data_IF_857463405979
#
_entry.id   IF_857463405979
#
_cell.length_a   1.000
_cell.length_b   1.000
_cell.length_c   1.000
_cell.angle_alpha   90.00
_cell.angle_beta   90.00
_cell.angle_gamma   90.00
#
_symmetry.space_group_name_H-M   'P 1'
#
loop_
_entity.id
_entity.type
_entity.pdbx_description
1 polymer ?
#
# COMPACT_ATOMS: atom_id res chain seq x y z
N UNK A 1 5.10 -16.94 18.77
CA UNK A 1 6.38 -16.70 17.66
C UNK A 1 7.22 -18.08 18.08
N UNK A 2 6.79 -19.18 17.16
CA UNK A 2 7.82 -20.39 17.98
C UNK A 2 8.14 -20.96 16.31
N UNK A 3 8.34 -20.30 15.07
CA UNK A 3 7.99 -20.84 13.86
C UNK A 3 9.90 -21.46 13.38
N UNK A 4 10.23 -22.77 13.71
CA UNK A 4 11.90 -22.34 12.94
C UNK A 4 11.27 -23.26 11.84
N UNK A 5 11.86 -22.70 10.72
CA UNK A 5 12.22 -23.07 9.28
C UNK A 5 13.20 -22.50 8.33
N UNK A 6 13.32 -23.14 7.56
CA UNK A 6 15.07 -23.02 6.93
C UNK A 6 16.67 -22.90 8.01
N UNK A 7 16.38 -23.37 9.12
CA UNK A 7 17.13 -22.94 10.18
C UNK A 7 17.15 -21.95 11.09
N UNK A 8 16.10 -21.11 10.47
CA UNK A 8 15.93 -19.21 11.62
C UNK A 8 14.59 -19.81 12.12
N UNK A 9 14.71 -18.78 13.35
CA UNK A 9 13.33 -18.74 13.95
C UNK A 9 12.88 -16.91 14.53
N UNK A 10 13.22 -16.43 13.41
CA UNK A 10 12.72 -14.75 13.67
C UNK A 10 11.84 -14.29 12.71
N UNK A 11 11.08 -15.18 12.30
CA UNK A 11 9.85 -15.17 11.35
C UNK A 11 8.85 -14.46 11.92
N UNK A 12 8.39 -13.36 11.27
CA UNK A 12 7.25 -12.78 11.76
C UNK A 12 6.35 -12.62 11.15
N UNK A 13 4.85 -12.13 11.25
CA UNK A 13 4.06 -11.45 10.27
C UNK A 13 4.74 -10.36 9.51
N UNK A 14 4.09 -9.91 7.78
CA UNK A 14 4.64 -8.89 7.39
C UNK A 14 3.55 -8.00 7.88
N UNK A 15 4.27 -6.75 7.96
CA UNK A 15 3.57 -5.31 7.85
C UNK A 15 2.83 -5.56 6.45
N UNK A 16 1.68 -4.30 6.66
CA UNK A 16 1.05 -4.20 5.34
C UNK A 16 1.58 -4.08 4.21
N UNK A 17 2.92 -2.80 4.47
CA UNK A 17 3.58 -2.77 3.19
C UNK A 17 4.42 -3.22 2.86
N UNK A 18 5.23 -4.71 3.29
CA UNK A 18 5.85 -5.79 3.33
C UNK A 18 4.90 -7.33 2.34
N UNK A 19 3.78 -7.19 3.14
CA UNK A 19 3.05 -8.07 2.10
C UNK A 19 2.73 -7.15 0.69
N UNK A 20 2.52 -6.01 0.59
CA UNK A 20 1.89 -5.32 -0.23
C UNK A 20 2.85 -5.38 -1.27
N UNK A 21 4.22 -5.13 -1.05
CA UNK A 21 5.05 -5.44 -1.68
C UNK A 21 5.61 -6.20 -2.99
N UNK A 22 5.17 -7.62 -2.41
CA UNK A 22 5.32 -9.15 -3.30
C UNK A 22 3.70 -8.78 -4.31
N UNK A 23 3.12 -8.36 -3.98
CA UNK A 23 1.72 -8.52 -4.95
C UNK A 23 2.30 -7.56 -6.27
N UNK A 24 1.63 -8.54 -7.30
CA UNK A 24 1.70 -8.11 -9.10
C UNK A 24 0.40 -7.92 -9.38
N UNK A 25 0.38 -6.71 -9.69
CA UNK A 25 -0.92 -6.32 -9.91
C UNK A 25 -1.69 -6.03 -12.02
N UNK A 26 -0.28 -6.76 -12.15
CA UNK A 26 -0.51 -7.37 -13.50
C UNK A 26 -1.03 -8.56 -13.47
N UNK A 27 -1.46 -9.19 -12.55
CA UNK A 27 -2.05 -10.11 -12.32
C UNK A 27 -3.57 -10.10 -11.20
N UNK A 28 -3.89 -11.00 -11.47
CA UNK A 28 -5.50 -11.12 -10.48
C UNK A 28 -5.67 -12.89 -10.20
N UNK A 29 -6.12 -12.48 -8.83
CA UNK A 29 -6.41 -13.86 -8.49
C UNK A 29 -5.64 -15.27 -8.85
N UNK A 30 -4.67 -15.20 -8.53
CA UNK A 30 -3.72 -14.57 -7.22
C UNK A 30 -2.89 -13.02 -8.12
N UNK A 31 -3.08 -11.52 -7.61
CA UNK A 31 -2.09 -10.73 -7.67
C UNK A 31 -1.19 -11.15 -7.39
N UNK A 32 -0.10 -12.30 -7.69
CA UNK A 32 0.91 -12.75 -7.53
C UNK A 32 1.66 -13.02 -8.32
N UNK A 33 3.71 -13.30 -8.34
CA UNK A 33 3.86 -13.75 -9.46
C UNK A 33 4.18 -15.68 -8.61
N UNK A 34 3.12 -16.00 -9.14
CA UNK A 34 3.15 -17.69 -8.70
C UNK A 34 4.26 -18.61 -8.91
N UNK A 35 5.19 -17.88 -9.81
CA UNK A 35 6.34 -18.60 -9.98
C UNK A 35 7.23 -18.62 -8.37
N UNK A 36 7.03 -17.72 -8.01
CA UNK A 36 8.16 -17.27 -6.60
C UNK A 36 6.84 -17.71 -5.49
N UNK A 37 5.61 -17.15 -5.65
CA UNK A 37 4.84 -17.35 -4.45
C UNK A 37 3.91 -17.95 -4.93
N UNK A 38 3.47 -19.19 -4.44
CA UNK A 38 2.39 -20.30 -4.35
C UNK A 38 1.51 -19.80 -3.77
N UNK A 39 0.32 -19.65 -4.29
CA UNK A 39 -1.33 -19.52 -3.34
C UNK A 39 -1.95 -20.88 -3.36
N UNK A 40 -2.89 -20.56 -2.21
CA UNK A 40 -3.45 -21.57 -2.11
C UNK A 40 -4.41 -21.93 -3.19
N UNK A 41 -4.77 -22.90 -3.50
CA UNK A 41 -5.52 -23.57 -4.96
C UNK A 41 -6.87 -22.79 -4.63
N UNK A 42 -7.70 -22.64 -3.64
CA UNK A 42 -8.97 -22.28 -3.13
C UNK A 42 -9.57 -21.28 -3.39
N UNK A 43 -10.36 -21.25 -5.14
CA UNK A 43 -10.97 -20.36 -5.52
C UNK A 43 -11.74 -19.44 -4.59
N UNK A 44 -11.69 -18.08 -4.34
CA UNK A 44 -12.14 -17.13 -3.53
C UNK A 44 -11.57 -15.70 -3.01
N UNK A 45 -12.05 -14.96 -2.16
CA UNK A 45 -11.18 -13.97 -2.10
C UNK A 45 -10.41 -14.55 -0.80
N UNK A 46 -8.91 -15.07 -1.06
CA UNK A 46 -7.93 -14.99 -0.38
C UNK A 46 -7.49 -14.34 0.58
N UNK A 47 -7.59 -13.99 1.39
CA UNK A 47 -6.45 -13.03 2.34
C UNK A 47 -5.45 -13.43 3.09
N UNK A 48 -4.86 -12.56 3.42
CA UNK A 48 -3.13 -12.80 3.95
C UNK A 48 -3.04 -12.05 5.44
N UNK A 49 -3.27 -12.41 6.76
CA UNK A 49 -2.68 -11.60 8.02
C UNK A 49 -1.46 -11.00 7.98
N UNK A 50 -1.92 -9.53 8.54
CA UNK A 50 -0.60 -9.23 8.43
C UNK A 50 0.31 -8.74 10.01
N UNK A 51 0.67 -8.04 10.31
CA UNK A 51 1.12 -7.57 11.61
C UNK A 51 0.45 -6.99 12.48
N UNK A 52 0.00 -5.55 11.74
CA UNK A 52 -0.31 -3.95 11.50
C UNK A 52 -1.87 -4.07 12.39
N UNK A 53 -2.27 -3.70 13.27
CA UNK A 53 -3.61 -3.51 14.02
C UNK A 53 -3.91 -2.07 13.55
N UNK A 54 -5.25 -1.87 12.83
CA UNK A 54 -6.01 -0.90 12.61
C UNK A 54 -5.66 0.18 13.41
N UNK A 55 -5.61 1.22 13.13
CA UNK A 55 -5.09 2.79 13.90
C UNK A 55 -6.22 3.33 14.81
N UNK A 56 -6.85 3.36 15.66
CA UNK A 56 -8.14 3.41 16.00
C UNK A 56 -9.25 2.51 16.37
N UNK A 57 -8.68 1.29 15.88
CA UNK A 57 -9.69 0.07 16.41
C UNK A 57 -8.87 -1.10 16.69
N UNK A 58 -8.35 -1.46 17.72
CA UNK A 58 -7.98 -2.58 18.00
C UNK A 58 -8.24 -3.86 18.27
N UNK A 59 -9.40 -3.86 17.56
CA UNK A 59 -10.22 -5.38 17.05
C UNK A 59 -10.32 -5.56 15.43
N UNK A 60 -9.87 -4.87 14.98
CA UNK A 60 -9.05 -5.14 13.30
C UNK A 60 -7.56 -5.17 13.24
N UNK A 61 -7.13 -5.81 12.12
CA UNK A 61 -6.29 -5.54 11.68
C UNK A 61 -6.22 -5.52 9.79
N UNK A 62 -5.02 -5.22 9.52
CA UNK A 62 -4.94 -5.18 7.81
C UNK A 62 -4.73 -6.16 7.56
N UNK A 63 -4.65 -6.74 6.15
CA UNK A 63 -4.72 -7.83 5.19
C UNK A 63 -4.76 -7.59 3.82
N UNK A 64 -4.04 -8.14 3.22
CA UNK A 64 -3.83 -8.30 1.92
C UNK A 64 -4.69 -9.23 1.41
N UNK A 65 -5.34 -9.08 0.32
CA UNK A 65 -6.10 -10.19 -1.07
C UNK A 65 -5.56 -10.38 -2.07
N UNK A 66 -6.18 -11.47 -2.74
CA UNK A 66 -5.86 -12.61 -3.83
C UNK A 66 -6.21 -11.35 -5.18
N UNK A 67 -6.69 -10.32 -4.90
CA UNK A 67 -7.13 -9.41 -6.02
C UNK A 67 -5.98 -7.86 -6.35
N UNK A 68 -4.91 -7.75 -4.75
CA UNK A 68 -3.56 -7.51 -5.13
C UNK A 68 -4.14 -6.13 -4.01
N UNK A 69 -5.38 -5.63 -3.10
CA UNK A 69 -5.61 -4.36 -2.42
C UNK A 69 -5.33 -4.77 -0.89
N UNK A 70 -5.53 -3.85 -0.04
CA UNK A 70 -5.54 -3.59 1.20
C UNK A 70 -6.74 -3.71 1.91
N UNK A 71 -7.03 -4.37 3.07
CA UNK A 71 -8.48 -4.00 3.47
C UNK A 71 -8.19 -4.55 5.11
N UNK A 72 -8.98 -4.18 6.33
CA UNK A 72 -9.01 -4.26 7.50
C UNK A 72 -10.31 -5.61 7.82
N UNK A 73 -9.76 -6.31 8.38
CA UNK A 73 -10.74 -7.26 9.05
C UNK A 73 -10.65 -7.70 10.56
N UNK A 74 -11.77 -8.16 10.91
CA UNK A 74 -11.58 -8.18 12.57
C UNK A 74 -10.45 -9.40 13.06
N UNK A 75 -10.41 -9.43 13.85
CA UNK A 75 -9.08 -10.49 14.34
C UNK A 75 -9.80 -11.71 14.91
N UNK A 76 -11.33 -11.54 15.19
CA UNK A 76 -12.46 -12.41 16.03
C UNK A 76 -13.82 -11.73 15.40
N UNK A 77 -14.22 -12.76 14.23
CA UNK A 77 -15.59 -12.72 13.71
C UNK A 77 -15.71 -13.79 13.64
N UNK A 78 -17.15 -14.58 14.17
CA UNK A 78 -17.98 -15.45 13.80
C UNK A 78 -18.67 -15.50 12.59
N UNK A 79 -18.06 -16.15 11.41
CA UNK A 79 -18.77 -16.03 10.09
C UNK A 79 -20.36 -16.98 10.25
N UNK A 80 -21.22 -16.58 9.11
CA UNK A 80 -22.53 -16.60 9.36
C UNK A 80 -22.61 -18.19 9.26
N UNK A 81 -21.83 -18.96 8.80
CA UNK A 81 -21.65 -20.40 8.53
C UNK A 81 -21.27 -21.01 9.73
N UNK A 82 -20.92 -20.39 11.00
CA UNK A 82 -20.72 -20.86 11.81
C UNK A 82 -18.85 -20.85 12.14
N UNK A 83 -18.23 -21.02 12.98
CA UNK A 83 -16.45 -20.90 13.12
C UNK A 83 -16.27 -19.47 13.42
N UNK A 84 -14.59 -19.09 12.99
CA UNK A 84 -14.12 -18.08 13.79
C UNK A 84 -13.21 -17.73 12.20
N UNK A 85 -13.32 -16.43 11.71
CA UNK A 85 -12.72 -16.30 10.45
C UNK A 85 -11.16 -16.66 10.59
N UNK A 86 -10.94 -17.12 9.52
CA UNK A 86 -9.90 -17.23 8.92
C UNK A 86 -9.12 -17.21 8.02
N UNK A 87 -7.24 -16.61 7.87
CA UNK A 87 -7.02 -16.47 6.88
C UNK A 87 -5.90 -16.71 6.31
N UNK A 88 -5.33 -16.85 5.86
CA UNK A 88 -3.76 -17.52 4.96
C UNK A 88 -2.45 -16.40 6.07
N UNK A 89 -1.71 -16.89 6.21
CA UNK A 89 -0.97 -16.46 7.29
C UNK A 89 0.88 -16.89 6.00
N UNK A 90 1.57 -15.86 5.48
CA UNK A 90 2.36 -15.32 5.18
C UNK A 90 3.55 -14.96 6.09
N UNK A 91 5.10 -15.32 6.19
CA UNK A 91 5.78 -15.14 7.05
C UNK A 91 7.10 -14.15 6.61
N UNK A 92 7.78 -13.40 6.68
CA UNK A 92 9.12 -12.53 6.60
C UNK A 92 9.77 -12.65 7.74
N UNK A 93 10.86 -12.54 7.30
CA UNK A 93 12.20 -12.09 7.97
C UNK A 93 13.53 -11.11 7.90
N UNK A 94 13.80 -10.32 8.63
CA UNK A 94 14.56 -9.67 7.89
C UNK A 94 16.10 -10.17 7.30
N UNK A 95 16.91 -9.80 7.21
CA UNK A 95 18.12 -10.94 5.99
C UNK A 95 18.98 -9.70 7.00
N UNK A 96 19.35 -8.60 6.43
CA UNK A 96 20.06 -7.30 6.97
C UNK A 96 19.44 -6.84 7.54
N UNK A 97 20.61 -5.94 8.67
CA UNK A 97 19.59 -4.74 9.48
C UNK A 97 19.56 -3.42 8.80
N UNK A 98 18.44 -2.99 8.62
CA UNK A 98 18.00 -2.23 7.93
C UNK A 98 18.91 -0.97 7.69
N UNK A 99 19.15 -0.57 6.97
CA UNK A 99 20.35 1.05 7.23
C UNK A 99 18.72 1.80 8.02
N UNK A 100 19.64 2.44 9.19
CA UNK A 100 18.87 3.42 9.94
C UNK A 100 18.99 4.78 9.09
N UNK A 101 17.29 4.99 8.30
CA UNK A 101 17.04 6.30 7.85
C UNK A 101 17.07 6.86 8.84
N UNK A 102 17.81 8.33 9.43
CA UNK A 102 18.01 9.30 10.35
C UNK A 102 16.33 10.15 9.99
N UNK A 103 16.28 10.20 8.92
CA UNK A 103 15.20 11.25 8.19
C UNK A 103 14.56 10.23 7.35
N UNK A 104 13.08 9.95 7.51
CA UNK A 104 12.11 9.09 6.17
C UNK A 104 11.96 10.27 5.34
N UNK A 105 11.63 11.93 5.47
CA UNK A 105 11.50 12.50 4.54
C UNK A 105 12.23 13.45 5.08
N UNK A 106 12.50 14.59 3.73
CA UNK A 106 13.34 15.66 3.45
C UNK A 106 12.16 16.61 2.54
N UNK A 107 11.95 17.77 3.51
CA UNK A 107 11.84 18.62 3.29
C UNK A 107 12.45 19.86 2.17
N UNK A 108 12.93 20.10 1.00
CA UNK A 108 13.28 20.88 -0.13
C UNK A 108 13.19 21.97 -0.43
N UNK A 109 11.91 22.60 0.38
CA UNK A 109 12.10 24.40 0.78
C UNK A 109 11.58 24.87 -0.58
N UNK A 110 11.85 23.94 -1.91
CA UNK A 110 10.83 24.50 -3.11
C UNK A 110 10.04 23.95 -3.40
N UNK A 111 8.91 23.33 -2.93
CA UNK A 111 7.34 22.97 -2.55
C UNK A 111 7.47 20.98 -3.22
N UNK A 112 8.68 21.01 -2.60
CA UNK A 112 9.04 19.32 -3.14
C UNK A 112 9.54 19.01 -1.98
N UNK A 113 9.43 17.17 -1.70
CA UNK A 113 10.09 16.61 -0.37
C UNK A 113 10.46 15.37 -0.99
N UNK A 114 11.19 15.00 -0.36
CA UNK A 114 12.36 14.08 -0.97
C UNK A 114 11.95 12.66 0.24
N UNK A 115 11.67 11.55 -0.83
CA UNK A 115 11.54 10.12 0.41
C UNK A 115 13.32 9.58 0.21
N UNK A 116 13.85 9.27 1.94
CA UNK A 116 14.57 8.64 1.29
C UNK A 116 15.01 7.54 1.60
N UNK A 117 13.68 7.03 1.74
CA UNK A 117 13.60 5.59 1.96
C UNK A 117 13.35 5.28 0.24
N UNK A 118 12.72 5.68 -0.48
CA UNK A 118 12.81 5.45 -1.99
C UNK A 118 13.35 5.93 -3.24
N UNK A 119 14.19 7.16 -2.73
CA UNK A 119 14.41 8.31 -3.71
C UNK A 119 13.67 8.87 -4.61
N UNK A 120 12.52 8.86 -4.34
CA UNK A 120 11.10 9.31 -5.25
C UNK A 120 11.32 11.20 -4.46
N UNK A 121 11.00 11.81 -5.44
CA UNK A 121 10.98 13.19 -4.80
C UNK A 121 9.07 13.48 -5.23
N UNK A 122 8.93 13.73 -4.00
CA UNK A 122 7.06 13.64 -3.91
C UNK A 122 7.06 15.90 -4.22
N UNK A 123 5.74 16.32 -4.76
CA UNK A 123 5.09 17.16 -4.92
C UNK A 123 4.22 17.34 -2.87
N UNK A 124 4.94 18.66 -2.57
CA UNK A 124 4.35 18.93 -1.20
C UNK A 124 2.88 19.02 -0.89
N UNK A 125 2.14 19.94 -1.88
CA UNK A 125 0.99 20.46 -2.08
C UNK A 125 0.50 19.68 -3.46
N UNK A 126 -0.63 18.82 -3.11
CA UNK A 126 -1.08 18.32 -4.59
C UNK A 126 -2.31 19.20 -5.06
N UNK A 127 -2.68 18.97 -6.31
CA UNK A 127 -3.84 19.37 -7.05
C UNK A 127 -5.06 20.08 -5.99
N UNK A 128 -5.16 21.16 -6.24
CA UNK A 128 -6.74 21.50 -4.96
C UNK A 128 -7.75 20.94 -6.06
N UNK A 129 -8.06 20.63 -7.57
CA UNK A 129 -9.20 20.09 -7.97
C UNK A 129 -9.19 18.36 -8.05
N UNK A 130 -10.15 18.05 -7.67
CA UNK A 130 -11.11 16.86 -8.25
C UNK A 130 -10.32 16.48 -9.78
N UNK A 131 -10.39 15.52 -10.20
CA UNK A 131 -9.90 15.49 -11.34
C UNK A 131 -10.34 13.83 -11.98
N UNK A 132 -10.06 13.26 -13.51
CA UNK A 132 -10.41 11.96 -13.83
C UNK A 132 -9.15 11.76 -13.99
N UNK A 133 -8.92 10.01 -13.97
CA UNK A 133 -7.49 9.76 -13.98
C UNK A 133 -6.77 10.20 -15.38
N UNK A 134 -7.36 10.18 -16.58
CA UNK A 134 -6.74 10.99 -17.33
C UNK A 134 -6.05 12.20 -16.89
N UNK A 135 -6.95 13.01 -16.30
CA UNK A 135 -6.94 14.35 -16.26
C UNK A 135 -5.44 14.44 -15.35
N UNK A 136 -5.78 13.25 -14.05
CA UNK A 136 -4.54 13.25 -13.30
C UNK A 136 -3.26 13.08 -13.90
N UNK A 137 -3.25 12.20 -14.98
CA UNK A 137 -1.85 11.47 -15.83
C UNK A 137 -1.47 13.26 -17.18
N UNK A 138 -2.18 13.87 -17.59
CA UNK A 138 -2.12 14.84 -18.14
C UNK A 138 -1.42 15.99 -17.10
N UNK A 139 -1.98 16.23 -15.79
CA UNK A 139 -1.51 17.18 -14.94
C UNK A 139 -0.03 16.43 -14.26
N UNK A 140 0.25 15.25 -14.17
CA UNK A 140 1.35 15.18 -13.41
C UNK A 140 2.34 15.10 -14.67
N UNK A 141 2.31 15.02 -16.01
CA UNK A 141 2.82 15.17 -17.19
C UNK A 141 3.30 16.09 -17.81
N UNK A 142 2.15 17.45 -17.38
CA UNK A 142 2.49 18.77 -17.56
C UNK A 142 2.94 19.44 -16.41
N UNK A 143 3.21 19.31 -15.21
CA UNK A 143 4.09 19.66 -14.02
C UNK A 143 4.97 19.96 -14.47
N UNK A 144 5.38 21.50 -13.74
CA UNK A 144 6.66 21.83 -14.01
C UNK A 144 7.20 23.04 -12.57
N UNK A 145 7.94 22.15 -11.68
CA UNK A 145 8.01 22.23 -10.10
C UNK A 145 9.42 22.24 -9.91
N UNK A 146 9.76 22.96 -9.00
CA UNK A 146 11.78 22.69 -8.67
C UNK A 146 12.61 22.61 -10.12
N UNK A 147 12.22 23.28 -10.77
CA UNK A 147 12.60 23.30 -12.34
C UNK A 147 12.83 21.91 -13.35
N UNK A 148 12.06 20.80 -12.20
CA UNK A 148 12.35 19.75 -13.02
C UNK A 148 10.59 19.22 -14.06
N UNK A 149 10.96 18.86 -15.25
CA UNK A 149 9.60 18.24 -15.93
C UNK A 149 9.73 16.65 -16.57
N UNK A 150 10.05 16.08 -15.51
CA UNK A 150 9.84 14.34 -15.75
C UNK A 150 8.51 13.95 -14.82
N UNK A 151 7.89 14.83 -14.08
CA UNK A 151 6.92 14.51 -13.06
C UNK A 151 6.41 13.53 -13.58
N UNK A 152 5.26 12.54 -13.09
CA UNK A 152 4.90 11.54 -13.71
C UNK A 152 3.47 11.09 -12.26
N UNK A 153 2.41 10.27 -12.31
CA UNK A 153 1.55 10.01 -12.01
C UNK A 153 2.37 8.65 -10.95
N UNK A 154 2.26 8.99 -9.59
CA UNK A 154 3.03 7.64 -8.47
C UNK A 154 2.31 6.58 -9.44
N UNK A 155 2.90 4.93 -8.86
CA UNK A 155 2.06 3.91 -8.85
C UNK A 155 1.84 4.06 -7.54
N UNK A 156 0.72 2.52 -7.41
CA UNK A 156 -0.05 2.40 -6.31
C UNK A 156 0.75 2.23 -5.17
N UNK A 157 2.12 1.77 -5.12
CA UNK A 157 3.40 1.06 -4.48
C UNK A 157 3.99 2.15 -3.82
N UNK A 158 4.59 3.21 -4.73
CA UNK A 158 4.99 4.50 -4.67
C UNK A 158 4.19 5.16 -3.81
N UNK A 159 2.68 5.18 -3.25
CA UNK A 159 1.24 5.92 -2.93
C UNK A 159 1.84 5.33 -1.52
N UNK A 160 1.57 4.04 -1.72
CA UNK A 160 1.79 3.24 -0.59
C UNK A 160 2.95 3.72 0.95
N UNK A 161 3.91 4.01 0.24
CA UNK A 161 4.99 4.54 0.84
C UNK A 161 5.21 5.62 1.65
N UNK A 162 4.39 6.39 1.17
CA UNK A 162 4.08 7.49 2.09
C UNK A 162 2.85 7.46 2.94
N UNK A 163 1.74 6.57 3.30
CA UNK A 163 1.49 6.05 4.23
C UNK A 163 1.92 5.96 5.86
N UNK A 164 1.43 6.44 6.64
CA UNK A 164 1.78 6.52 8.11
C UNK A 164 0.90 5.58 8.74
N UNK A 165 1.10 4.46 8.70
CA UNK A 165 0.33 3.17 9.57
C UNK A 165 -0.15 3.21 11.20
N UNK A 166 0.18 4.55 11.91
CA UNK A 166 -0.08 5.13 13.23
C UNK A 166 -0.90 6.12 13.08
N UNK A 167 -1.42 6.67 11.82
CA UNK A 167 -2.32 7.59 12.16
C UNK A 167 -3.48 6.97 11.24
N UNK A 168 -3.95 8.12 11.40
CA UNK A 168 -5.98 8.03 10.54
C UNK A 168 -6.47 9.32 10.30
N UNK A 169 -7.42 9.59 9.29
CA UNK A 169 -7.68 10.81 8.65
C UNK A 169 -7.13 12.06 8.55
N UNK A 170 -6.02 12.00 8.20
CA UNK A 170 -5.10 11.31 7.30
C UNK A 170 -4.20 10.34 7.98
N UNK A 171 -4.08 9.12 7.26
CA UNK A 171 -2.85 8.27 7.52
C UNK A 171 -1.77 8.63 6.66
N UNK A 172 -1.13 9.75 7.17
CA UNK A 172 0.23 10.07 5.75
C UNK A 172 0.99 10.91 7.23
N UNK A 173 2.20 10.93 6.77
CA UNK A 173 2.98 11.76 7.66
C UNK A 173 2.99 13.76 7.27
N UNK A 174 2.14 14.00 8.43
CA UNK A 174 1.52 15.28 8.36
C UNK A 174 2.05 16.63 8.62
N UNK A 175 3.48 16.46 9.18
CA UNK A 175 4.84 17.37 9.09
C UNK A 175 5.22 17.50 7.94
N UNK A 176 4.72 16.87 6.69
CA UNK A 176 5.31 16.89 5.17
C UNK A 176 4.34 16.99 4.51
N UNK A 177 3.52 16.31 4.59
CA UNK A 177 2.49 16.48 3.37
C UNK A 177 0.72 16.91 4.49
N UNK A 178 1.08 18.43 4.91
CA UNK A 178 0.02 19.11 5.41
C UNK A 178 -0.92 19.47 4.91
N UNK A 179 -1.16 19.34 3.67
CA UNK A 179 -2.48 19.31 2.81
C UNK A 179 -3.10 17.90 1.61
N UNK A 180 -2.72 16.83 2.14
CA UNK A 180 -2.89 15.65 1.84
C UNK A 180 -3.78 15.19 2.92
N UNK A 181 -5.21 16.26 2.67
CA UNK A 181 -6.55 15.88 2.94
C UNK A 181 -7.22 14.15 3.29
N UNK A 182 -8.53 14.45 3.79
CA UNK A 182 -8.95 12.28 3.59
C UNK A 182 -9.53 12.90 2.32
N UNK A 183 -8.76 12.12 1.51
CA UNK A 183 -9.22 11.84 0.20
C UNK A 183 -8.58 10.90 -0.51
N UNK A 184 -9.23 10.82 -2.13
CA UNK A 184 -8.61 9.23 -2.74
C UNK A 184 -7.48 10.19 -3.52
N UNK A 185 -6.50 9.78 -4.17
CA UNK A 185 -5.46 9.86 -5.00
C UNK A 185 -5.26 8.56 -6.11
N UNK A 186 -5.22 9.29 -7.26
CA UNK A 186 -5.52 8.62 -8.28
C UNK A 186 -3.72 7.99 -8.51
N UNK A 187 -3.50 6.77 -8.68
CA UNK A 187 -2.29 5.84 -9.29
C UNK A 187 -2.29 5.75 -11.08
N UNK A 188 -1.06 5.91 -11.32
CA UNK A 188 -0.88 5.41 -12.61
C UNK A 188 -1.20 3.65 -12.81
N UNK A 189 -1.27 2.90 -11.61
CA UNK A 189 -1.62 1.73 -11.88
C UNK A 189 -3.06 1.61 -12.38
N UNK A 190 -2.94 0.78 -13.27
CA UNK A 190 -4.48 0.24 -13.60
C UNK A 190 -4.97 -1.38 -13.33
N UNK A 191 -6.31 -1.54 -12.98
CA UNK A 191 -6.37 -3.11 -12.98
C UNK A 191 -6.25 -3.57 -14.36
N UNK A 192 -5.39 -5.21 -13.95
CA UNK A 192 -6.08 -5.68 -15.10
C UNK A 192 -7.29 -5.89 -15.57
N UNK A 193 -7.34 -5.23 -17.10
CA UNK A 193 -8.39 -5.31 -18.06
C UNK A 193 -9.26 -7.13 -17.76
N UNK A 194 -10.36 -6.81 -17.17
CA UNK A 194 -11.67 -7.84 -17.16
C UNK A 194 -13.08 -8.00 -18.23
N UNK A 195 -13.85 -8.75 -17.75
CA UNK A 195 -14.71 -8.63 -18.39
C UNK A 195 -15.54 -8.05 -17.85
N UNK A 196 -15.86 -7.33 -16.66
CA UNK A 196 -16.58 -6.79 -15.73
C UNK A 196 -15.76 -5.38 -15.60
N UNK A 197 -14.13 -5.26 -15.52
CA UNK A 197 -13.73 -3.86 -15.09
C UNK A 197 -12.88 -3.66 -16.28
N UNK A 198 -13.10 -3.31 -17.87
CA UNK A 198 -11.99 -3.33 -18.65
C UNK A 198 -11.11 -1.88 -18.51
N UNK A 199 -12.22 -1.00 -18.02
CA UNK A 199 -11.08 0.52 -17.80
C UNK A 199 -11.26 0.95 -15.96
N UNK A 200 -10.32 0.29 -15.18
CA UNK A 200 -10.18 0.74 -13.66
C UNK A 200 -9.09 1.25 -13.68
N UNK A 201 -8.45 2.32 -12.74
CA UNK A 201 -7.17 2.24 -12.51
C UNK A 201 -7.45 1.92 -10.46
N UNK A 202 -6.15 2.07 -9.89
CA UNK A 202 -6.23 2.02 -8.47
C UNK A 202 -5.96 3.45 -8.01
N UNK A 203 -7.00 3.53 -6.96
CA UNK A 203 -6.69 4.82 -6.24
C UNK A 203 -6.16 4.27 -4.55
N UNK A 204 -5.82 5.23 -4.20
CA UNK A 204 -5.05 5.51 -2.57
C UNK A 204 -5.62 6.44 -1.83
N UNK A 205 -6.41 5.84 -0.87
CA UNK A 205 -7.42 6.54 0.33
C UNK A 205 -6.56 6.92 1.25
N UNK A 206 -6.30 8.22 1.61
CA UNK A 206 -5.80 8.81 2.98
C UNK A 206 -6.38 8.48 3.83
N UNK A 207 -7.84 8.05 4.26
CA UNK A 207 -8.49 7.77 5.16
C UNK A 207 -7.47 6.73 6.00
N UNK A 208 -7.17 6.32 5.28
CA UNK A 208 -6.45 4.99 6.40
C UNK A 208 -5.33 4.23 5.55
N UNK A 209 -4.86 5.13 4.14
CA UNK A 209 -3.56 5.20 4.34
C UNK A 209 -3.48 3.72 3.10
N UNK A 210 -4.74 3.31 2.30
CA UNK A 210 -4.97 2.44 1.74
C UNK A 210 -5.38 2.33 -0.26
#
# INVERSE_FOLDING_TARGET
DNLVFAGYSDWRLPTPLESFSIMNLQNSNPALNTTYFSSPTTPGADYWWTSTVQYGDATKVWCTNAGGGIGNKPKAETISAGGTLKYNARVVRTVTTPTTITNHFTDNGDGTITDNMTQLVWQKIPNANLVTWEEAITYAEGLTLANALDWRLPNIKELQSITNELTTNPSVFTSYFSNLGVHNYWSSTTLKPNIQNPSSAWYWSTQYGI
#
